data_IF_450902100376
#
_entry.id   IF_450902100376
#
_cell.length_a   1.000
_cell.length_b   1.000
_cell.length_c   1.000
_cell.angle_alpha   90.00
_cell.angle_beta   90.00
_cell.angle_gamma   90.00
#
_symmetry.space_group_name_H-M   'P 1'
#
loop_
_entity.id
_entity.type
_entity.pdbx_description
1 polymer ?
#
# COMPACT_ATOMS: atom_id res chain seq x y z
N UNK A 1 -49.34 17.42 -30.95
CA UNK A 1 -48.73 17.65 -29.75
C UNK A 1 -47.50 17.15 -29.29
N UNK A 2 -46.13 17.42 -28.65
CA UNK A 2 -45.00 16.47 -27.81
C UNK A 2 -45.49 16.69 -26.25
N UNK A 3 -44.98 15.36 -25.85
CA UNK A 3 -44.98 15.37 -24.84
C UNK A 3 -44.00 16.81 -24.54
N UNK A 4 -43.79 17.35 -23.01
CA UNK A 4 -42.73 17.76 -21.95
C UNK A 4 -42.02 16.87 -21.54
N UNK A 5 -40.88 17.17 -22.34
CA UNK A 5 -39.44 17.13 -21.81
C UNK A 5 -39.45 16.72 -20.02
N UNK A 6 -39.63 15.90 -19.16
CA UNK A 6 -39.13 16.10 -17.72
C UNK A 6 -37.53 16.11 -17.64
N UNK A 7 -37.14 17.23 -17.73
CA UNK A 7 -35.84 17.60 -16.59
C UNK A 7 -35.37 16.60 -15.74
N UNK A 8 -35.31 15.54 -15.85
CA UNK A 8 -34.55 14.51 -14.39
C UNK A 8 -33.81 15.37 -13.81
N UNK A 9 -33.40 16.23 -12.52
CA UNK A 9 -32.44 16.68 -12.06
C UNK A 9 -32.42 15.76 -11.41
N UNK A 10 -31.26 14.84 -11.18
CA UNK A 10 -30.56 13.69 -11.32
C UNK A 10 -29.58 14.24 -10.19
N UNK A 11 -29.89 14.79 -8.65
CA UNK A 11 -29.39 15.09 -7.44
C UNK A 11 -28.03 13.95 -7.65
N UNK A 12 -27.12 14.32 -8.29
CA UNK A 12 -26.38 13.46 -7.71
C UNK A 12 -26.15 13.46 -5.89
N UNK A 13 -26.99 12.32 -5.13
CA UNK A 13 -26.55 12.01 -4.19
C UNK A 13 -24.70 11.77 -3.63
N UNK A 14 -24.83 12.82 -3.28
CA UNK A 14 -23.37 13.21 -2.47
C UNK A 14 -22.75 12.35 -1.66
N UNK A 15 -23.26 10.68 -1.93
CA UNK A 15 -22.53 9.96 -0.69
C UNK A 15 -21.49 9.72 -0.34
N UNK A 16 -21.07 10.78 1.16
CA UNK A 16 -19.72 10.99 1.27
C UNK A 16 -18.64 10.29 1.09
N UNK A 17 -18.17 9.94 0.25
CA UNK A 17 -17.02 9.04 0.00
C UNK A 17 -16.24 8.31 1.22
N UNK A 18 -16.35 7.15 1.93
CA UNK A 18 -15.95 7.29 2.65
C UNK A 18 -14.45 6.91 2.94
N UNK A 19 -13.69 8.22 2.88
CA UNK A 19 -12.23 7.93 2.97
C UNK A 19 -11.70 8.02 4.41
N UNK A 20 -10.96 6.96 4.63
CA UNK A 20 -10.63 6.49 5.77
C UNK A 20 -9.08 7.59 5.21
N UNK A 21 -8.44 7.32 6.24
CA UNK A 21 -6.46 7.59 6.34
C UNK A 21 -5.97 6.48 7.35
N UNK A 22 -5.03 5.46 6.53
CA UNK A 22 -4.14 5.14 7.64
C UNK A 22 -3.61 5.19 7.76
N UNK A 23 -2.83 5.42 9.14
CA UNK A 23 -1.66 5.59 9.53
C UNK A 23 -0.68 4.91 9.61
N UNK A 24 0.49 4.67 9.36
CA UNK A 24 1.11 3.42 8.65
C UNK A 24 2.60 4.01 9.69
N UNK A 25 2.71 2.72 10.47
CA UNK A 25 3.83 2.92 11.43
C UNK A 25 4.62 1.59 11.26
N UNK A 26 6.42 1.34 11.05
CA UNK A 26 7.43 0.29 11.19
C UNK A 26 7.18 -0.55 12.09
N UNK A 27 6.82 -2.11 12.34
CA UNK A 27 6.64 -2.77 13.56
C UNK A 27 7.89 -2.60 14.68
N UNK A 28 9.20 -2.39 13.94
CA UNK A 28 10.57 -2.82 14.55
C UNK A 28 11.12 -1.26 14.72
N UNK A 29 10.43 -0.04 14.59
CA UNK A 29 11.35 1.07 14.96
C UNK A 29 10.82 1.72 16.10
N UNK A 30 12.12 2.33 16.12
CA UNK A 30 12.08 3.39 17.79
C UNK A 30 10.44 4.15 17.77
N UNK A 31 10.44 4.36 19.08
CA UNK A 31 8.96 5.36 19.40
C UNK A 31 9.03 6.65 18.59
N UNK A 32 9.89 7.60 18.21
CA UNK A 32 10.29 8.77 17.62
C UNK A 32 10.33 8.06 16.00
N UNK A 33 9.38 7.45 15.19
CA UNK A 33 9.65 6.48 13.89
C UNK A 33 8.79 7.35 13.18
N UNK A 34 9.09 8.30 11.78
CA UNK A 34 8.05 8.87 11.20
C UNK A 34 6.70 7.85 10.87
N UNK A 35 5.55 8.51 11.10
CA UNK A 35 4.25 7.83 10.66
C UNK A 35 3.87 8.34 9.30
N UNK A 36 3.71 7.17 8.56
CA UNK A 36 3.15 7.95 7.43
C UNK A 36 1.13 7.52 6.68
N UNK A 37 0.87 9.07 6.67
CA UNK A 37 -0.61 8.83 6.63
C UNK A 37 -1.16 9.23 5.22
N UNK A 38 -1.62 7.62 4.93
CA UNK A 38 -2.31 7.38 3.47
C UNK A 38 -3.75 7.50 2.95
N UNK A 39 -4.58 8.36 2.40
CA UNK A 39 -5.56 8.38 1.98
C UNK A 39 -5.97 6.85 1.24
N UNK A 40 -7.15 6.12 1.88
CA UNK A 40 -7.53 5.02 1.42
C UNK A 40 -8.96 4.71 1.51
N UNK A 41 -9.48 3.91 0.73
CA UNK A 41 -10.74 3.75 0.17
C UNK A 41 -11.21 1.99 0.71
N UNK A 42 -11.97 2.00 2.03
CA UNK A 42 -11.79 1.18 2.56
C UNK A 42 -12.58 0.08 1.66
N UNK A 43 -13.68 -0.01 0.63
CA UNK A 43 -14.00 -0.69 0.02
C UNK A 43 -12.97 -1.19 -0.74
N UNK A 44 -12.34 -0.49 -1.92
CA UNK A 44 -11.04 -1.02 -2.84
C UNK A 44 -9.86 -1.25 -1.63
N UNK A 45 -9.83 -1.34 -0.12
CA UNK A 45 -8.81 -1.92 0.61
C UNK A 45 -9.25 -3.46 0.79
N UNK A 46 -10.69 -3.62 1.25
CA UNK A 46 -10.88 -5.03 1.60
C UNK A 46 -11.24 -5.85 0.48
N UNK A 47 -11.53 -5.62 -1.19
CA UNK A 47 -11.28 -5.78 -2.10
C UNK A 47 -9.59 -6.52 -2.18
N UNK A 48 -8.47 -5.84 -2.14
CA UNK A 48 -7.53 -6.20 -2.58
C UNK A 48 -6.48 -6.81 -1.60
N UNK A 49 -7.14 -6.52 -0.11
CA UNK A 49 -6.27 -7.43 1.24
C UNK A 49 -7.07 -8.12 2.54
N UNK A 50 -6.54 -8.93 3.20
CA UNK A 50 -7.15 -9.25 4.58
C UNK A 50 -8.08 -8.60 5.18
N UNK A 51 -9.35 -7.89 5.69
CA UNK A 51 -10.23 -7.14 6.48
C UNK A 51 -10.17 -7.38 7.53
N UNK A 52 -9.63 -8.09 8.42
CA UNK A 52 -9.06 -8.68 9.69
C UNK A 52 -8.02 -6.72 10.05
N UNK A 53 -7.70 -6.50 9.35
CA UNK A 53 -7.81 -4.81 10.10
C UNK A 53 -9.21 -4.80 11.10
N UNK A 54 -9.24 -4.13 12.09
CA UNK A 54 -10.15 -3.50 12.51
C UNK A 54 -10.48 -2.29 12.31
N UNK A 55 -10.70 -2.41 10.92
CA UNK A 55 -11.74 -0.73 10.55
C UNK A 55 -12.50 -1.34 11.69
N UNK A 56 -12.70 -0.32 12.15
CA UNK A 56 -14.45 0.66 12.95
C UNK A 56 -15.60 0.08 12.03
N UNK A 57 -16.10 -1.43 12.60
CA UNK A 57 -17.04 -1.61 11.66
C UNK A 57 -18.40 -0.39 12.11
N UNK A 58 -18.65 0.43 10.97
CA UNK A 58 -19.59 1.35 11.07
C UNK A 58 -20.57 1.20 11.05
N UNK A 59 -20.48 -0.52 11.42
CA UNK A 59 -22.38 -1.16 11.29
C UNK A 59 -22.86 -1.24 12.76
N UNK A 60 -21.66 -0.77 13.88
CA UNK A 60 -22.25 -0.66 15.35
C UNK A 60 -21.68 0.76 15.54
N UNK A 61 -21.97 2.04 14.55
CA UNK A 61 -22.40 2.97 14.62
C UNK A 61 -23.80 3.06 15.23
N UNK A 62 -24.08 2.19 15.81
CA UNK A 62 -25.82 2.23 16.36
C UNK A 62 -26.53 3.39 15.83
N UNK A 63 -27.43 3.37 14.82
CA UNK A 63 -28.68 3.99 14.68
C UNK A 63 -29.43 3.79 15.88
N UNK A 64 -28.44 5.14 16.48
CA UNK A 64 -29.65 5.45 17.96
C UNK A 64 -30.61 6.51 16.97
N UNK A 65 -31.88 5.77 16.60
CA UNK A 65 -33.36 6.66 16.72
C UNK A 65 -32.87 7.78 17.19
N UNK A 66 -32.27 8.61 16.80
CA UNK A 66 -32.12 9.82 17.12
C UNK A 66 -33.53 10.27 16.04
N UNK A 67 -34.77 10.31 16.87
CA UNK A 67 -36.09 10.72 16.29
C UNK A 67 -36.31 12.45 16.08
N UNK A 68 -35.40 12.61 15.12
CA UNK A 68 -35.35 13.80 14.89
C UNK A 68 -35.18 13.96 13.14
N UNK A 69 -36.93 13.87 12.92
CA UNK A 69 -37.23 14.43 11.35
C UNK A 69 -37.01 15.71 11.46
N UNK A 70 -36.17 16.05 10.30
CA UNK A 70 -36.08 16.98 9.60
C UNK A 70 -34.76 17.97 10.65
N UNK A 71 -33.06 17.37 10.02
CA UNK A 71 -32.37 18.55 9.91
C UNK A 71 -31.61 18.11 8.55
N UNK A 72 -31.68 18.30 7.51
CA UNK A 72 -30.75 18.62 6.44
C UNK A 72 -29.37 18.43 6.70
N UNK A 73 -28.23 17.78 6.37
CA UNK A 73 -26.99 17.31 6.67
C UNK A 73 -26.32 19.23 6.01
N UNK A 74 -26.61 20.09 7.07
CA UNK A 74 -25.55 21.19 6.62
C UNK A 74 -24.87 21.57 7.31
N UNK A 75 -23.66 21.35 6.75
CA UNK A 75 -22.34 22.00 7.22
C UNK A 75 -22.28 22.74 8.22
N UNK A 76 -22.13 22.37 9.65
CA UNK A 76 -22.89 23.65 10.54
C UNK A 76 -20.96 24.17 10.76
N UNK A 77 -21.50 25.52 10.10
CA UNK A 77 -20.36 26.70 10.03
C UNK A 77 -20.59 27.28 11.55
N UNK A 78 -19.21 26.66 12.30
CA UNK A 78 -19.21 27.42 13.72
C UNK A 78 -18.51 28.55 13.31
N UNK A 79 -19.13 29.27 14.03
CA UNK A 79 -18.85 30.55 13.38
C UNK A 79 -17.34 31.38 14.22
N UNK A 80 -16.43 32.03 13.39
CA UNK A 80 -14.95 32.10 14.14
C UNK A 80 -15.09 33.22 14.68
N UNK A 81 -15.33 32.81 16.32
CA UNK A 81 -15.59 33.70 17.44
C UNK A 81 -14.04 33.53 17.81
N UNK A 82 -12.89 32.60 17.80
CA UNK A 82 -11.51 32.42 18.85
C UNK A 82 -10.49 32.20 17.13
N UNK A 83 -9.52 33.03 17.21
CA UNK A 83 -8.25 32.18 16.79
C UNK A 83 -7.20 31.08 17.11
N UNK A 84 -8.06 30.26 17.25
CA UNK A 84 -8.05 29.05 17.80
C UNK A 84 -8.11 28.31 16.67
N UNK A 85 -6.68 27.45 16.11
CA UNK A 85 -6.41 26.86 14.81
C UNK A 85 -7.89 25.92 14.72
N UNK A 86 -8.08 25.73 13.45
CA UNK A 86 -9.34 24.74 13.68
C UNK A 86 -8.91 23.18 13.16
N UNK A 87 -9.53 22.76 14.58
CA UNK A 87 -8.98 21.00 14.61
C UNK A 87 -9.97 20.26 13.71
N UNK A 88 -9.77 19.39 12.51
CA UNK A 88 -10.45 18.52 11.93
C UNK A 88 -10.09 17.39 12.55
N UNK A 89 -10.83 16.49 13.61
CA UNK A 89 -10.75 15.24 13.63
C UNK A 89 -11.26 14.14 12.61
N UNK A 90 -10.02 13.31 11.88
CA UNK A 90 -10.23 12.27 10.87
C UNK A 90 -10.48 11.08 11.27
N UNK A 91 -10.97 9.85 10.73
CA UNK A 91 -10.93 8.81 10.99
C UNK A 91 -9.71 8.16 10.17
N UNK A 92 -8.86 7.83 11.62
CA UNK A 92 -7.91 7.02 11.54
C UNK A 92 -7.49 5.80 11.76
N UNK A 93 -7.22 5.34 10.78
CA UNK A 93 -6.87 3.79 11.22
C UNK A 93 -5.24 3.32 11.35
N UNK A 94 -4.98 3.10 12.26
CA UNK A 94 -3.51 2.51 13.02
C UNK A 94 -2.96 1.13 12.01
N UNK A 95 -1.85 1.41 11.66
CA UNK A 95 -1.51 -0.54 11.21
C UNK A 95 -0.07 0.23 11.15
N UNK A 96 0.70 -1.69 11.54
CA UNK A 96 1.97 -1.42 11.86
C UNK A 96 2.40 -2.62 10.59
N UNK A 97 3.65 -1.79 10.08
CA UNK A 97 3.98 -2.63 8.86
C UNK A 97 5.23 -2.99 9.22
N UNK A 98 6.02 -4.34 8.26
CA UNK A 98 7.53 -4.45 8.71
C UNK A 98 8.06 -3.32 8.03
N UNK A 99 7.85 -2.78 6.73
CA UNK A 99 8.59 -2.10 5.90
C UNK A 99 8.04 -0.86 5.32
N UNK A 100 8.24 0.25 5.88
CA UNK A 100 7.39 1.65 5.78
C UNK A 100 7.66 2.18 4.02
N UNK A 101 8.82 1.77 3.72
CA UNK A 101 9.07 2.92 2.51
C UNK A 101 7.70 1.68 1.47
N UNK A 102 8.24 0.52 1.14
CA UNK A 102 7.70 -0.25 0.00
C UNK A 102 6.11 -0.33 0.49
N UNK A 103 5.18 0.05 1.19
CA UNK A 103 3.33 0.32 1.47
C UNK A 103 3.28 0.75 0.59
N UNK A 104 3.59 2.06 -0.25
CA UNK A 104 2.74 2.89 -0.93
C UNK A 104 2.69 2.19 -2.30
N UNK A 105 3.70 1.74 -2.67
CA UNK A 105 3.95 0.78 -3.86
C UNK A 105 2.84 -0.43 -3.97
N UNK A 106 2.96 -0.91 -2.94
CA UNK A 106 2.03 -2.07 -2.32
C UNK A 106 0.87 -1.48 -2.76
N UNK A 107 0.02 -0.62 -1.63
CA UNK A 107 -0.71 -0.25 -1.95
C UNK A 107 -1.21 0.25 -3.55
N UNK A 108 -0.54 0.87 -4.00
CA UNK A 108 -0.61 1.46 -5.25
C UNK A 108 -1.35 -0.04 -6.21
N UNK A 109 -0.82 -1.20 -6.09
CA UNK A 109 -1.21 -1.96 -6.63
C UNK A 109 -2.30 -3.32 -6.16
N UNK A 110 -2.04 -2.77 -4.74
CA UNK A 110 -2.87 -3.90 -3.74
C UNK A 110 -4.45 -3.30 -3.76
N UNK A 111 -4.34 -2.06 -4.18
CA UNK A 111 -5.89 -1.53 -4.48
C UNK A 111 -6.38 -1.72 -5.96
N UNK A 112 -5.85 -2.02 -6.74
CA UNK A 112 -6.20 -2.10 -7.84
C UNK A 112 -6.04 -0.24 -9.02
N UNK A 113 -5.42 0.69 -7.81
CA UNK A 113 -5.02 1.45 -8.70
C UNK A 113 -4.23 1.81 -9.81
N UNK A 114 -3.34 1.05 -10.07
CA UNK A 114 -2.21 0.44 -11.08
C UNK A 114 -2.57 -0.68 -11.31
N UNK A 115 -3.03 -0.60 -12.92
CA UNK A 115 -4.17 -1.57 -13.50
C UNK A 115 -2.40 -2.69 -14.54
N UNK A 116 -1.68 -2.05 -14.68
CA UNK A 116 -0.65 -2.86 -15.64
C UNK A 116 0.64 -3.65 -14.25
N UNK A 117 0.13 -4.61 -13.90
CA UNK A 117 0.60 -5.81 -13.01
C UNK A 117 2.23 -5.90 -13.63
N UNK A 118 2.51 -6.30 -15.11
CA UNK A 118 3.89 -6.07 -15.76
C UNK A 118 4.59 -5.40 -15.47
N UNK A 119 4.68 -4.72 -14.87
CA UNK A 119 5.88 -3.34 -14.67
C UNK A 119 5.94 -3.30 -12.87
N UNK A 120 5.28 -4.23 -12.11
CA UNK A 120 5.65 -4.72 -11.25
C UNK A 120 6.92 -5.09 -10.90
N UNK A 121 7.63 -6.08 -11.71
CA UNK A 121 8.78 -6.90 -11.73
C UNK A 121 10.09 -5.32 -11.57
N UNK A 122 9.98 -4.01 -12.87
CA UNK A 122 10.98 -3.18 -13.16
C UNK A 122 11.05 -2.79 -11.66
N UNK A 123 9.88 -2.53 -10.97
CA UNK A 123 10.00 -1.75 -9.73
C UNK A 123 10.82 -2.38 -8.69
N UNK A 124 10.68 -3.57 -8.52
CA UNK A 124 10.70 -4.00 -7.48
C UNK A 124 12.71 -4.90 -7.92
N UNK A 125 12.97 -5.11 -9.12
CA UNK A 125 14.44 -5.82 -9.58
C UNK A 125 14.73 -4.66 -10.41
N UNK A 126 15.84 -4.67 -10.77
CA UNK A 126 17.00 -3.89 -11.70
C UNK A 126 16.61 -4.49 -13.11
N UNK A 127 16.38 -3.51 -13.85
CA UNK A 127 15.95 -3.41 -15.56
C UNK A 127 16.89 -4.74 -15.69
N UNK A 128 17.96 -4.77 -15.42
CA UNK A 128 18.90 -5.73 -16.58
C UNK A 128 18.50 -7.69 -15.54
N UNK A 129 18.06 -7.42 -14.93
CA UNK A 129 17.74 -8.35 -14.28
C UNK A 129 16.33 -8.93 -14.67
N UNK A 130 15.25 -8.18 -14.80
CA UNK A 130 14.06 -8.17 -15.45
C UNK A 130 14.38 -8.88 -16.92
N UNK A 131 15.19 -8.49 -17.42
CA UNK A 131 15.35 -8.68 -18.99
C UNK A 131 15.67 -10.18 -19.10
N UNK A 132 16.00 -10.71 -18.37
CA UNK A 132 16.11 -12.72 -18.32
C UNK A 132 14.84 -13.17 -17.33
N UNK A 133 13.69 -12.63 -17.35
CA UNK A 133 12.35 -12.92 -17.38
C UNK A 133 11.83 -13.74 -18.68
N UNK A 134 11.17 -15.10 -17.89
CA UNK A 134 10.83 -15.48 -16.76
C UNK A 134 11.90 -16.61 -15.83
N UNK A 135 13.56 -16.56 -16.27
CA UNK A 135 14.32 -17.91 -16.13
C UNK A 135 14.64 -17.39 -14.61
N UNK A 136 14.86 -17.58 -13.38
CA UNK A 136 15.26 -17.34 -12.02
C UNK A 136 16.12 -17.47 -11.88
N UNK A 137 16.79 -18.73 -12.53
CA UNK A 137 18.32 -18.65 -12.25
C UNK A 137 19.36 -17.89 -13.09
N UNK A 138 19.24 -17.74 -14.06
CA UNK A 138 19.87 -16.14 -14.58
C UNK A 138 19.46 -15.31 -14.30
N UNK A 139 18.32 -14.96 -13.84
CA UNK A 139 18.15 -13.52 -13.19
C UNK A 139 18.66 -13.68 -12.17
N UNK A 140 19.23 -14.37 -10.58
CA UNK A 140 19.61 -14.84 -9.77
C UNK A 140 21.91 -14.88 -10.04
N UNK A 141 22.09 -15.03 -11.00
CA UNK A 141 23.30 -15.29 -11.38
C UNK A 141 23.25 -13.56 -11.81
N UNK A 142 22.59 -13.35 -12.61
CA UNK A 142 22.98 -11.43 -12.79
C UNK A 142 22.80 -10.55 -11.61
N UNK A 143 21.77 -11.00 -10.79
CA UNK A 143 21.26 -10.29 -9.48
C UNK A 143 22.76 -10.38 -8.78
N UNK A 144 23.37 -11.47 -8.36
CA UNK A 144 24.96 -11.97 -7.83
C UNK A 144 25.66 -11.22 -7.84
N UNK A 145 25.96 -10.51 -9.26
CA UNK A 145 26.83 -9.92 -10.04
C UNK A 145 26.60 -7.86 -9.77
N UNK A 146 25.46 -7.47 -9.08
CA UNK A 146 25.84 -6.16 -8.75
C UNK A 146 27.10 -5.95 -7.33
N UNK A 147 27.30 -4.50 -7.23
CA UNK A 147 27.92 -3.91 -6.59
C UNK A 147 27.19 -4.38 -5.15
N UNK A 148 28.02 -4.89 -3.77
CA UNK A 148 27.12 -4.75 -2.34
C UNK A 148 26.03 -4.03 -1.87
N UNK A 149 26.30 -3.24 -2.00
CA UNK A 149 25.74 -1.65 -2.12
C UNK A 149 24.12 -1.81 -2.48
N UNK A 150 24.31 -2.01 -3.78
CA UNK A 150 23.38 -2.09 -4.48
C UNK A 150 22.33 -3.34 -4.75
N UNK A 151 22.91 -4.16 -4.59
CA UNK A 151 22.67 -5.20 -4.04
C UNK A 151 22.12 -5.79 -2.80
N UNK A 152 21.84 -5.26 -1.80
CA UNK A 152 21.53 -4.85 -0.01
C UNK A 152 20.53 -3.94 -0.29
N UNK A 153 20.80 -2.96 -1.45
CA UNK A 153 19.34 -1.62 -1.48
C UNK A 153 18.39 -2.57 -1.66
N UNK A 154 18.41 -3.43 -2.67
CA UNK A 154 17.19 -3.98 -3.91
C UNK A 154 16.62 -5.25 -3.08
N UNK A 155 17.82 -5.73 -2.15
CA UNK A 155 17.55 -7.05 -1.26
C UNK A 155 16.81 -6.46 -0.30
N UNK A 156 16.76 -5.45 0.40
CA UNK A 156 15.94 -5.13 1.35
C UNK A 156 14.81 -4.72 1.42
N UNK A 157 14.45 -3.85 -0.11
CA UNK A 157 13.71 -3.29 -0.93
C UNK A 157 12.32 -4.79 -1.13
N UNK A 158 12.95 -5.81 -1.61
CA UNK A 158 12.41 -6.96 -1.78
C UNK A 158 11.73 -7.68 -0.42
N UNK A 159 12.51 -7.91 0.46
CA UNK A 159 12.76 -8.36 1.64
C UNK A 159 11.36 -7.60 2.27
N UNK A 160 11.21 -6.44 2.26
CA UNK A 160 10.42 -5.77 2.98
C UNK A 160 9.00 -5.28 2.25
N UNK A 161 8.66 -5.67 0.67
CA UNK A 161 7.73 -5.50 -0.01
C UNK A 161 7.42 -7.06 0.65
N UNK A 162 7.25 -8.31 0.53
CA UNK A 162 7.56 -9.53 0.83
C UNK A 162 6.87 -9.33 1.79
N UNK A 163 8.02 -8.85 3.27
CA UNK A 163 7.20 -8.71 4.44
C UNK A 163 5.40 -8.35 4.74
N UNK A 164 5.62 -7.08 3.97
CA UNK A 164 4.33 -6.82 3.93
C UNK A 164 2.72 -6.78 3.18
N UNK A 165 3.17 -7.87 2.25
CA UNK A 165 2.32 -8.74 1.58
C UNK A 165 1.96 -9.61 2.42
N UNK A 166 2.32 -10.61 3.36
CA UNK A 166 2.51 -11.21 4.27
C UNK A 166 1.62 -10.87 5.46
N UNK A 167 1.95 -9.78 5.99
CA UNK A 167 1.27 -8.77 7.35
C UNK A 167 0.08 -8.26 6.80
N UNK A 168 0.05 -8.28 5.61
CA UNK A 168 -1.41 -7.43 5.37
C UNK A 168 -2.28 -8.05 4.67
N UNK A 169 -2.29 -9.42 4.21
CA UNK A 169 -2.97 -10.45 3.35
C UNK A 169 -3.39 -9.81 2.29
N UNK A 170 -2.51 -9.76 1.55
CA UNK A 170 -2.40 -9.23 -0.20
C UNK A 170 -3.41 -10.57 -0.57
N UNK A 171 -4.72 -10.32 -1.55
CA UNK A 171 -5.16 -11.25 -1.85
C UNK A 171 -5.29 -11.63 -3.75
N UNK A 172 -4.67 -10.50 -4.43
CA UNK A 172 -4.46 -10.67 -5.76
C UNK A 172 -3.05 -11.57 -6.12
N UNK A 173 -3.13 -12.98 -6.32
CA UNK A 173 -2.24 -14.09 -6.47
C UNK A 173 -1.54 -13.90 -7.45
N UNK A 174 -2.22 -13.00 -8.43
CA UNK A 174 -0.76 -12.46 -9.61
C UNK A 174 0.14 -11.80 -8.80
N UNK A 175 -0.31 -10.92 -8.09
CA UNK A 175 0.87 -9.98 -7.53
C UNK A 175 1.72 -10.33 -6.66
N UNK A 176 1.35 -11.39 -5.60
CA UNK A 176 1.98 -12.58 -4.58
C UNK A 176 2.91 -13.64 -5.36
N UNK A 177 3.02 -13.81 -6.52
CA UNK A 177 2.88 -14.80 -7.70
C UNK A 177 4.44 -13.91 -8.12
N UNK A 178 4.52 -12.84 -8.73
CA UNK A 178 5.44 -12.04 -8.54
C UNK A 178 6.33 -11.70 -7.96
N UNK A 179 6.05 -11.47 -7.08
CA UNK A 179 7.14 -10.39 -5.83
C UNK A 179 7.58 -12.10 -5.38
N UNK A 180 6.91 -13.14 -5.44
CA UNK A 180 7.24 -14.49 -4.29
C UNK A 180 8.69 -14.55 -5.70
N UNK A 181 8.48 -14.74 -6.72
CA UNK A 181 9.39 -14.84 -7.55
C UNK A 181 10.78 -14.03 -7.86
N UNK A 182 10.14 -12.94 -7.37
CA UNK A 182 11.79 -11.64 -7.38
C UNK A 182 12.14 -12.24 -5.53
N UNK A 183 11.24 -12.44 -4.73
CA UNK A 183 11.76 -13.20 -3.37
C UNK A 183 12.75 -14.47 -3.59
N UNK A 184 12.45 -14.93 -4.57
CA UNK A 184 13.35 -16.18 -4.64
C UNK A 184 14.63 -15.92 -5.31
N UNK A 185 14.60 -15.14 -6.27
CA UNK A 185 15.79 -14.62 -7.27
C UNK A 185 16.61 -13.71 -6.32
N UNK A 186 16.01 -12.93 -5.66
CA UNK A 186 16.93 -12.09 -4.24
C UNK A 186 17.66 -13.08 -3.44
N UNK A 187 17.13 -14.11 -2.66
CA UNK A 187 17.44 -15.35 -2.27
C UNK A 187 18.66 -16.44 -2.88
N UNK A 188 18.33 -16.33 -3.23
CA UNK A 188 19.12 -17.44 -4.62
C UNK A 188 20.34 -16.48 -5.21
N UNK A 189 20.15 -15.23 -5.20
CA UNK A 189 21.47 -14.72 -5.69
C UNK A 189 22.61 -14.54 -4.44
N UNK A 190 21.69 -13.88 -3.27
CA UNK A 190 22.52 -14.00 -1.85
C UNK A 190 23.22 -15.60 -1.75
N UNK A 191 22.59 -16.62 -2.04
CA UNK A 191 23.52 -17.53 -1.64
C UNK A 191 24.23 -17.91 -2.76
N UNK A 192 24.15 -17.58 -3.78
CA UNK A 192 25.21 -17.45 -4.76
C UNK A 192 26.32 -16.20 -4.39
N UNK A 193 26.79 -15.53 -4.24
CA UNK A 193 27.31 -15.00 -3.18
C UNK A 193 27.87 -15.20 -2.03
N UNK A 194 27.29 -15.89 -1.24
CA UNK A 194 27.76 -16.44 0.17
C UNK A 194 28.88 -17.90 -0.27
N UNK A 195 28.53 -18.82 -1.34
CA UNK A 195 29.30 -19.31 -2.01
C UNK A 195 30.85 -19.06 -2.92
N UNK A 196 30.55 -17.83 -3.49
CA UNK A 196 31.59 -17.02 -4.23
C UNK A 196 32.51 -16.51 -2.98
N UNK A 197 33.76 -17.16 -2.47
CA UNK A 197 34.56 -16.58 -1.41
C UNK A 197 35.10 -15.33 -2.51
N UNK A 198 34.92 -14.25 -1.87
CA UNK A 198 35.67 -12.99 -2.22
C UNK A 198 37.30 -13.48 -2.41
N UNK A 199 37.41 -13.45 -3.44
CA UNK A 199 39.02 -13.62 -3.19
C UNK A 199 39.46 -12.53 -3.04
N UNK A 200 40.86 -12.45 -1.92
CA UNK A 200 41.66 -11.45 -1.27
C UNK A 200 41.81 -10.47 -2.10
N UNK A 201 41.65 -9.44 -2.10
CA UNK A 201 42.31 -8.02 -3.33
C UNK A 201 42.89 -8.06 -3.13
N UNK A 202 44.04 -8.24 -4.13
CA UNK A 202 45.70 -8.53 -4.08
C UNK A 202 45.57 -6.67 -3.74
N UNK A 203 46.20 -6.00 -2.73
CA UNK A 203 46.72 -4.97 -2.12
C UNK A 203 47.92 -5.08 -3.29
N UNK A 204 47.57 -4.02 -4.50
CA UNK A 204 48.94 -3.56 -5.25
C UNK A 204 49.62 -2.34 -4.66
#
# INVERSE_FOLDING_TARGET
PPPPLQRGQSRLSYRPTRRHYLAATQSNAPTNSPVLILPVDAHFYRRGFNPDLTWPNNDEAVERPVESENTEDVPVTIPPLSNEPLRMSLPLCPISVPHLISLPLLLLFGLGLERDVEQLPYRLLPASVVAEFPAPAAMAEIFAKFPEEQFERYYMHIKGFWGNILALGLKNERIVQIVSTAWNVATEARRIRQRQPVAPAQRR
#
